data_IF_788008623853
#
_entry.id   IF_788008623853
#
_cell.length_a   1.000
_cell.length_b   1.000
_cell.length_c   1.000
_cell.angle_alpha   90.00
_cell.angle_beta   90.00
_cell.angle_gamma   90.00
#
_symmetry.space_group_name_H-M   'P 1'
#
loop_
_entity.id
_entity.type
_entity.pdbx_description
1 polymer ?
#
# COMPACT_ATOMS: atom_id res chain seq x y z
N UNK A 1 9.30 -4.42 14.91
CA UNK A 1 8.38 -3.88 13.43
C UNK A 1 9.44 -4.79 12.50
N UNK A 2 8.18 -5.50 12.33
CA UNK A 2 8.74 -6.67 11.11
C UNK A 2 8.66 -5.57 9.19
N UNK A 3 9.70 -5.63 9.04
CA UNK A 3 10.10 -4.18 7.71
C UNK A 3 9.37 -4.63 6.48
N UNK A 4 8.47 -5.78 6.34
CA UNK A 4 8.17 -6.20 4.91
C UNK A 4 9.24 -6.63 3.92
N UNK A 5 9.06 -7.40 2.55
CA UNK A 5 9.87 -8.10 1.97
C UNK A 5 10.77 -6.98 1.19
N UNK A 6 10.75 -5.50 1.15
CA UNK A 6 11.52 -4.78 1.00
C UNK A 6 12.48 -4.89 1.57
N UNK A 7 12.07 -4.38 2.89
CA UNK A 7 13.59 -4.26 4.06
C UNK A 7 14.53 -5.78 3.98
N UNK A 8 13.89 -6.33 3.49
CA UNK A 8 14.33 -8.01 3.51
C UNK A 8 15.14 -7.94 2.79
N UNK A 9 15.32 -7.02 1.53
CA UNK A 9 15.86 -7.25 0.69
C UNK A 9 17.40 -5.96 1.00
N UNK A 10 17.27 -5.07 1.75
CA UNK A 10 17.66 -4.11 2.35
C UNK A 10 19.04 -4.39 2.92
N UNK A 11 18.87 -5.89 3.52
CA UNK A 11 19.86 -6.22 5.00
C UNK A 11 21.02 -6.24 4.83
N UNK A 12 21.63 -5.76 3.48
CA UNK A 12 22.82 -5.59 3.34
C UNK A 12 23.61 -4.39 3.22
N UNK A 13 22.35 -3.28 3.31
CA UNK A 13 22.45 -1.99 3.51
C UNK A 13 21.71 -1.58 4.58
N UNK A 14 22.12 -1.51 6.33
CA UNK A 14 21.58 -1.27 7.06
C UNK A 14 20.81 0.53 6.74
N UNK A 15 21.71 1.31 6.48
CA UNK A 15 21.31 3.02 6.32
C UNK A 15 20.26 3.14 5.58
N UNK A 16 20.38 2.43 4.72
CA UNK A 16 18.89 2.22 3.28
C UNK A 16 17.47 1.56 3.73
N UNK A 17 18.02 0.18 4.79
CA UNK A 17 16.72 0.17 5.41
C UNK A 17 16.20 0.91 5.94
N UNK A 18 16.92 1.89 7.16
CA UNK A 18 16.30 2.48 8.28
C UNK A 18 15.89 3.99 7.10
N UNK A 19 16.19 4.14 6.28
CA UNK A 19 15.23 5.47 5.50
C UNK A 19 14.27 4.27 5.26
N UNK A 20 14.07 3.93 4.43
CA UNK A 20 12.85 3.04 3.96
C UNK A 20 11.95 2.66 4.78
N UNK A 21 12.49 2.32 6.11
CA UNK A 21 11.54 2.10 7.04
C UNK A 21 10.91 3.33 7.74
N UNK A 22 11.65 4.10 7.96
CA UNK A 22 11.22 5.77 8.64
C UNK A 22 10.51 6.51 7.80
N UNK A 23 10.61 6.31 5.98
CA UNK A 23 9.68 6.66 5.07
C UNK A 23 8.38 6.17 5.49
N UNK A 24 8.52 4.63 5.01
CA UNK A 24 7.01 3.90 5.40
C UNK A 24 6.43 4.22 7.03
N UNK A 25 6.97 4.54 7.97
CA UNK A 25 6.46 4.79 8.59
C UNK A 25 5.80 6.24 8.71
N UNK A 26 6.43 7.26 8.16
CA UNK A 26 5.95 8.36 8.19
C UNK A 26 4.34 8.42 7.20
N UNK A 27 4.83 7.78 6.33
CA UNK A 27 3.35 7.69 5.22
C UNK A 27 2.17 6.82 5.94
N UNK A 28 2.32 6.10 6.32
CA UNK A 28 1.40 4.79 7.59
C UNK A 28 1.09 6.33 8.71
N UNK A 29 1.70 6.69 9.37
CA UNK A 29 1.40 7.46 9.91
C UNK A 29 0.58 8.57 10.06
N UNK A 30 0.31 9.32 8.60
CA UNK A 30 -0.40 10.11 8.31
C UNK A 30 -2.06 9.75 8.12
N UNK A 31 -2.12 8.34 8.16
CA UNK A 31 -3.39 7.85 7.98
C UNK A 31 -3.85 7.07 9.62
N UNK A 32 -5.31 6.72 9.37
CA UNK A 32 -5.73 5.49 10.11
C UNK A 32 -5.02 4.24 9.87
N UNK A 33 -5.12 3.71 10.95
CA UNK A 33 -4.28 2.20 11.16
C UNK A 33 -5.24 1.38 10.47
N UNK A 34 -6.15 0.75 10.69
CA UNK A 34 -7.54 0.41 10.26
C UNK A 34 -7.29 0.63 8.75
N UNK A 35 -7.76 1.80 7.83
CA UNK A 35 -7.15 2.37 6.54
C UNK A 35 -5.73 1.65 6.09
N UNK A 36 -5.04 1.96 7.13
CA UNK A 36 -4.12 1.69 6.13
C UNK A 36 -3.67 -0.68 5.78
N UNK A 37 -4.26 -0.84 6.87
CA UNK A 37 -4.59 -2.64 6.96
C UNK A 37 -5.48 -3.35 5.91
N UNK A 38 -6.92 -2.34 5.56
CA UNK A 38 -7.54 -2.70 4.92
C UNK A 38 -6.93 -2.42 3.15
N UNK A 39 -6.10 -0.84 3.03
CA UNK A 39 -5.25 -0.75 1.96
C UNK A 39 -4.51 -1.68 1.19
N UNK A 40 -3.29 -2.15 2.52
CA UNK A 40 -2.56 -3.72 2.14
C UNK A 40 -3.35 -4.75 1.86
N UNK A 41 -3.79 -5.50 1.90
CA UNK A 41 -4.95 -6.34 2.22
C UNK A 41 -5.78 -6.58 0.72
N UNK A 42 -6.37 -5.15 0.54
CA UNK A 42 -7.03 -4.99 -0.89
C UNK A 42 -6.04 -5.15 -1.92
N UNK A 43 -4.58 -4.47 -1.56
CA UNK A 43 -3.59 -4.54 -3.07
C UNK A 43 -2.68 -6.56 -2.83
N UNK A 44 -2.98 -6.69 -1.73
CA UNK A 44 -2.21 -8.21 -1.89
C UNK A 44 -3.19 -9.00 -2.56
N UNK A 45 -5.01 -8.81 -2.38
CA UNK A 45 -5.96 -9.40 -3.10
C UNK A 45 -5.59 -9.55 -4.38
N UNK A 46 -5.08 -8.20 -5.31
CA UNK A 46 -5.09 -8.20 -6.20
C UNK A 46 -4.02 -8.78 -7.06
N UNK A 47 -2.96 -9.25 -6.41
CA UNK A 47 -1.83 -9.92 -6.54
C UNK A 47 -1.98 -11.68 -6.00
N UNK A 48 -3.34 -11.64 -5.84
CA UNK A 48 -3.60 -13.49 -5.60
C UNK A 48 -2.75 -13.66 -4.07
N UNK A 49 -2.17 -13.15 -3.46
CA UNK A 49 -1.80 -13.37 -1.86
C UNK A 49 -3.12 -13.75 -1.06
N UNK A 50 -2.85 -14.78 -0.36
CA UNK A 50 -3.62 -15.26 0.22
C UNK A 50 -4.49 -14.21 1.35
N UNK A 51 -5.20 -14.02 1.72
CA UNK A 51 -5.42 -13.17 2.71
C UNK A 51 -7.09 -12.97 2.88
N UNK A 52 -7.38 -12.48 4.36
CA UNK A 52 -8.57 -12.59 4.57
C UNK A 52 -10.07 -11.85 3.44
N UNK A 53 -11.16 -12.43 3.24
CA UNK A 53 -11.56 -11.34 2.46
C UNK A 53 -12.29 -9.94 2.50
N UNK A 54 -12.01 -8.78 2.37
CA UNK A 54 -12.85 -7.74 2.86
C UNK A 54 -14.23 -7.68 2.63
N UNK A 55 -15.24 -7.31 3.27
CA UNK A 55 -16.65 -7.45 3.35
C UNK A 55 -16.84 -5.79 3.02
N UNK A 56 -16.57 -5.54 1.94
CA UNK A 56 -17.12 -3.99 1.22
C UNK A 56 -18.78 -3.98 1.89
N UNK A 57 -19.44 -4.73 2.07
CA UNK A 57 -20.75 -4.21 2.73
C UNK A 57 -20.82 -3.32 3.91
N UNK A 58 -19.94 -4.08 5.17
CA UNK A 58 -19.44 -4.10 6.52
C UNK A 58 -18.76 -2.44 6.33
N UNK A 59 -17.93 -2.02 5.19
CA UNK A 59 -17.10 -0.44 5.16
C UNK A 59 -18.27 0.96 5.39
N UNK A 60 -17.75 1.80 6.05
CA UNK A 60 -18.40 3.24 5.80
C UNK A 60 -17.85 3.84 4.34
N UNK A 61 -18.64 4.56 3.89
CA UNK A 61 -17.99 4.81 2.57
C UNK A 61 -16.87 5.82 1.85
N UNK A 62 -16.38 6.31 3.24
CA UNK A 62 -14.82 6.89 2.99
C UNK A 62 -14.41 5.32 3.04
N UNK A 63 -14.28 4.65 3.53
CA UNK A 63 -13.22 3.51 3.82
C UNK A 63 -13.81 2.42 2.58
N UNK A 64 -14.64 2.75 2.22
CA UNK A 64 -14.91 1.39 0.46
C UNK A 64 -14.52 2.38 -0.45
N UNK A 65 -14.38 3.58 -0.92
CA UNK A 65 -13.76 4.77 -1.75
C UNK A 65 -12.34 4.46 -1.86
N UNK A 66 -12.20 4.38 -1.05
CA UNK A 66 -10.35 3.95 -0.69
C UNK A 66 -10.09 2.76 -0.91
N UNK A 67 -10.14 2.23 -0.65
CA UNK A 67 -10.02 0.09 -0.73
C UNK A 67 -10.79 0.13 -2.38
N UNK A 68 -11.92 0.88 -2.70
CA UNK A 68 -11.78 0.42 -4.18
C UNK A 68 -10.92 1.04 -5.16
N UNK A 69 -10.39 2.45 -4.30
CA UNK A 69 -9.45 3.14 -5.19
C UNK A 69 -7.81 2.38 -5.02
N UNK A 70 -7.97 1.91 -4.31
CA UNK A 70 -6.15 0.95 -3.93
C UNK A 70 -6.02 -0.04 -4.71
N UNK A 71 -7.16 -0.98 -5.05
CA UNK A 71 -7.27 -2.13 -5.60
C UNK A 71 -6.96 -1.61 -7.05
N UNK A 72 -7.05 -0.85 -7.73
CA UNK A 72 -6.10 -0.28 -8.92
C UNK A 72 -5.37 0.21 -9.28
N UNK A 73 -4.47 0.48 -8.26
CA UNK A 73 -3.09 1.00 -8.19
C UNK A 73 -2.51 -0.33 -8.99
N UNK A 74 -2.50 -1.24 -8.85
CA UNK A 74 -1.24 -2.60 -9.29
C UNK A 74 -1.28 -2.49 -10.58
N UNK A 75 -2.65 -2.47 -11.05
CA UNK A 75 -2.48 -2.66 -12.90
C UNK A 75 -3.36 -1.90 -14.00
N UNK A 76 -3.87 -0.55 -12.77
CA UNK A 76 -4.61 0.21 -13.57
C UNK A 76 -4.57 1.48 -13.20
N UNK A 77 -3.32 1.94 -12.84
CA UNK A 77 -3.05 3.22 -12.15
C UNK A 77 -3.14 4.44 -13.21
N UNK A 78 -2.89 3.75 -14.81
CA UNK A 78 -3.14 4.77 -15.97
C UNK A 78 -4.21 4.74 -16.24
N UNK A 79 -5.00 4.47 -16.05
CA UNK A 79 -7.18 4.12 -16.69
C UNK A 79 -7.63 4.65 -14.97
N UNK A 80 -7.41 5.13 -13.83
CA UNK A 80 -7.83 5.85 -12.51
C UNK A 80 -7.97 7.22 -13.29
N UNK A 81 -9.06 7.72 -13.54
CA UNK A 81 -9.37 8.96 -14.12
C UNK A 81 -9.48 10.49 -12.99
N UNK A 82 -9.44 11.59 -12.82
CA UNK A 82 -9.58 12.32 -12.06
C UNK A 82 -10.87 12.54 -11.38
N UNK A 83 -11.74 12.00 -11.61
CA UNK A 83 -13.05 12.38 -11.26
C UNK A 83 -12.81 10.95 -9.92
N UNK A 84 -12.01 9.69 -10.07
CA UNK A 84 -12.39 8.89 -9.01
C UNK A 84 -10.88 9.26 -8.05
N UNK A 85 -10.14 10.17 -9.02
CA UNK A 85 -8.87 10.70 -7.58
C UNK A 85 -9.57 11.63 -6.64
N UNK A 86 -10.29 13.05 -7.73
CA UNK A 86 -11.13 13.83 -6.79
C UNK A 86 -12.65 13.18 -5.53
N UNK A 87 -12.64 12.21 -6.22
CA UNK A 87 -14.04 11.67 -5.08
C UNK A 87 -12.95 11.01 -3.64
N UNK A 88 -11.97 10.27 -3.77
CA UNK A 88 -10.93 10.38 -2.57
C UNK A 88 -10.58 11.21 -2.01
N UNK A 89 -10.23 12.56 -2.60
CA UNK A 89 -9.36 13.43 -2.14
C UNK A 89 -10.66 14.37 -1.29
N UNK A 90 -11.99 14.40 -1.55
CA UNK A 90 -13.28 14.34 -0.97
C UNK A 90 -12.98 13.94 0.34
N UNK A 91 -13.00 12.60 0.39
CA UNK A 91 -12.83 11.89 1.64
C UNK A 91 -11.51 12.36 2.88
N UNK A 92 -10.25 12.32 1.99
CA UNK A 92 -9.53 12.02 2.75
C UNK A 92 -8.65 13.87 2.90
N UNK A 93 -8.91 14.59 1.99
CA UNK A 93 -8.02 16.12 1.50
C UNK A 93 -6.66 15.45 1.50
N UNK A 94 -6.40 16.69 0.66
CA UNK A 94 -5.21 16.69 -0.28
C UNK A 94 -3.74 16.06 0.15
N UNK A 95 -3.30 15.78 1.40
CA UNK A 95 -2.28 15.65 1.81
C UNK A 95 -2.38 14.58 2.47
N UNK A 96 -3.37 13.36 3.05
CA UNK A 96 -3.62 12.75 3.17
C UNK A 96 -3.89 11.56 2.15
N UNK A 97 -3.98 12.09 0.87
CA UNK A 97 -4.58 10.92 -0.67
C UNK A 97 -3.02 11.17 -0.88
N UNK A 98 -2.27 12.16 -0.93
CA UNK A 98 -0.85 12.41 -1.23
C UNK A 98 -0.19 10.99 -0.23
N UNK A 99 -0.15 11.01 1.22
CA UNK A 99 -0.01 9.81 2.12
C UNK A 99 -0.50 8.26 1.78
N UNK A 100 -2.20 8.33 1.31
CA UNK A 100 -2.47 7.06 0.43
C UNK A 100 -2.01 6.48 -0.02
N UNK A 101 -1.48 7.48 -1.45
CA UNK A 101 -0.67 6.73 -3.06
C UNK A 101 0.16 6.34 -2.10
N UNK A 102 1.24 6.77 -1.63
CA UNK A 102 2.09 6.62 -0.91
C UNK A 102 2.12 4.95 -0.37
N UNK A 103 1.10 4.33 0.40
CA UNK A 103 1.00 3.36 1.15
C UNK A 103 0.71 2.34 0.69
N UNK A 104 -0.05 2.76 -0.55
CA UNK A 104 -0.47 1.97 -1.92
C UNK A 104 0.44 1.44 -2.82
N UNK A 105 1.30 2.49 -3.20
CA UNK A 105 2.41 2.04 -4.34
C UNK A 105 3.23 1.40 -3.04
N UNK A 106 3.54 1.49 -1.90
CA UNK A 106 4.79 0.60 -1.59
C UNK A 106 4.06 -0.60 -1.08
N UNK A 107 2.76 -0.84 -0.82
CA UNK A 107 2.46 -2.28 -0.68
C UNK A 107 2.01 -2.64 -1.85
N UNK A 108 2.06 -2.42 -3.17
CA UNK A 108 2.14 -2.64 -4.53
C UNK A 108 3.41 -3.52 -4.74
N UNK A 109 4.45 -2.98 -4.40
CA UNK A 109 6.13 -2.80 -4.63
C UNK A 109 6.44 -3.98 -3.42
N UNK A 110 5.69 -4.09 -1.98
CA UNK A 110 6.02 -5.00 -1.21
C UNK A 110 5.35 -6.62 -1.47
N UNK A 111 4.37 -6.52 -2.28
CA UNK A 111 3.78 -7.63 -2.47
C UNK A 111 4.69 -8.14 -3.47
N UNK A 112 4.47 -7.54 -4.85
CA UNK A 112 5.67 -7.62 -5.74
C UNK A 112 6.98 -8.26 -5.42
N UNK A 113 7.45 -7.87 -4.43
CA UNK A 113 8.93 -8.03 -3.74
C UNK A 113 8.70 -9.71 -2.84
N UNK A 114 7.61 -9.70 -2.21
CA UNK A 114 7.23 -11.37 -1.65
C UNK A 114 7.03 -11.95 -3.09
N UNK A 115 6.52 -12.07 -3.99
CA UNK A 115 6.22 -13.15 -4.93
C UNK A 115 7.23 -13.74 -5.68
N UNK A 116 8.62 -12.27 -5.96
CA UNK A 116 9.98 -13.03 -6.75
C UNK A 116 10.62 -13.37 -6.02
N UNK A 117 11.11 -13.17 -4.51
CA UNK A 117 11.96 -13.41 -3.43
C UNK A 117 12.88 -12.27 -3.54
N UNK A 118 12.34 -11.19 -3.89
CA UNK A 118 13.43 -9.98 -3.87
C UNK A 118 14.50 -9.97 -3.06
N UNK A 119 14.35 -10.59 -1.71
CA UNK A 119 15.79 -10.21 -0.70
C UNK A 119 16.73 -11.70 -1.18
N UNK A 120 16.35 -13.22 -1.90
CA UNK A 120 17.06 -13.90 -2.31
C UNK A 120 17.85 -13.18 -3.52
N UNK A 121 16.97 -12.41 -4.33
CA UNK A 121 17.95 -11.67 -5.59
C UNK A 121 18.91 -10.74 -5.06
N UNK A 122 18.68 -10.05 -4.19
CA UNK A 122 19.15 -9.16 -3.73
C UNK A 122 20.28 -9.84 -2.90
N UNK A 123 20.65 -10.32 -2.27
CA UNK A 123 21.55 -11.80 -1.98
C UNK A 123 22.81 -12.20 -2.83
N UNK A 124 22.51 -12.56 -3.95
CA UNK A 124 23.63 -12.57 -4.90
C UNK A 124 23.93 -11.90 -5.75
#
# INVERSE_FOLDING_TARGET
>A
MSGGPVFAALAGDPVLAEHYAAFRARAEGALDARLVALVRQAIAAVHGIEVAAIDDAALDERTRLCVAYARRIPFEHTAITDAEAAAVVAQLGEPRFVAFSVVAALADAECRAELVGLADLAAS
#
